data_IF_619861633568
#
_entry.id   IF_619861633568
#
_cell.length_a   1.000
_cell.length_b   1.000
_cell.length_c   1.000
_cell.angle_alpha   90.00
_cell.angle_beta   90.00
_cell.angle_gamma   90.00
#
_symmetry.space_group_name_H-M   'P 1'
#
loop_
_entity.id
_entity.type
_entity.pdbx_description
1 polymer ?
#
# COMPACT_ATOMS: atom_id res chain seq x y z
N UNK A 1 16.68 7.87 -0.33
CA UNK A 1 16.64 7.93 -1.80
C UNK A 1 15.74 8.58 -1.71
N UNK A 2 15.11 10.20 -2.17
CA UNK A 2 13.90 10.72 -2.65
C UNK A 2 13.09 10.20 -3.92
N UNK A 3 12.75 9.15 -3.75
CA UNK A 3 11.45 8.77 -4.65
C UNK A 3 10.82 9.40 -5.51
N UNK A 4 11.12 9.80 -6.45
CA UNK A 4 10.30 10.90 -7.71
C UNK A 4 8.79 10.35 -8.12
N UNK A 5 7.72 11.07 -7.29
CA UNK A 5 6.44 10.00 -7.49
C UNK A 5 5.43 10.84 -8.24
N UNK A 6 5.76 10.52 -9.86
CA UNK A 6 4.69 10.58 -10.67
C UNK A 6 3.53 10.18 -10.53
N UNK A 7 2.35 11.13 -10.05
CA UNK A 7 0.94 11.07 -10.01
C UNK A 7 -0.17 10.26 -11.29
N UNK A 8 0.59 9.84 -12.60
CA UNK A 8 -0.13 9.87 -13.82
C UNK A 8 0.49 8.26 -13.76
N UNK A 9 2.12 8.11 -13.37
CA UNK A 9 2.68 6.47 -13.17
C UNK A 9 1.94 5.84 -11.99
N UNK A 10 1.31 6.34 -10.70
CA UNK A 10 0.59 6.06 -10.12
C UNK A 10 -0.80 5.19 -10.14
N UNK A 11 -1.27 6.09 -11.50
CA UNK A 11 -2.85 5.90 -11.43
C UNK A 11 -2.77 4.46 -12.20
N UNK A 12 -1.54 4.95 -13.56
CA UNK A 12 -1.49 3.99 -14.79
C UNK A 12 -1.13 2.29 -14.17
N UNK A 13 -0.41 2.67 -13.20
CA UNK A 13 -0.23 1.35 -11.81
C UNK A 13 -1.33 0.57 -10.86
N UNK A 14 -2.62 1.14 -11.25
CA UNK A 14 -4.15 1.40 -10.21
C UNK A 14 -3.56 1.79 -8.70
N UNK A 15 -3.13 2.92 -8.77
CA UNK A 15 -2.96 3.16 -7.43
C UNK A 15 -4.39 4.23 -7.39
N UNK A 16 -5.42 4.48 -6.37
CA UNK A 16 -5.90 5.25 -6.15
C UNK A 16 -5.83 6.31 -5.07
N UNK A 17 -6.16 7.49 -5.33
CA UNK A 17 -5.66 8.78 -4.73
C UNK A 17 -7.05 8.57 -3.30
N UNK A 18 -6.45 9.04 -2.31
CA UNK A 18 -7.33 8.65 -1.03
C UNK A 18 -7.19 10.01 0.02
N UNK A 19 -8.17 10.46 0.11
CA UNK A 19 -8.02 12.15 1.13
C UNK A 19 -9.00 12.04 1.56
N UNK A 20 -8.95 11.49 2.74
CA UNK A 20 -10.10 11.21 3.75
C UNK A 20 -9.71 12.42 5.32
N UNK A 21 -9.86 13.48 4.49
CA UNK A 21 -10.26 14.58 6.34
C UNK A 21 -8.71 14.42 7.21
N UNK A 22 -8.34 15.61 6.41
CA UNK A 22 -7.18 16.22 7.02
C UNK A 22 -5.45 15.64 6.88
N UNK A 23 -5.96 14.44 6.39
CA UNK A 23 -4.24 13.58 6.60
C UNK A 23 -4.10 13.93 4.56
N UNK A 24 -2.66 14.45 4.98
CA UNK A 24 -1.81 14.62 3.28
C UNK A 24 -2.13 13.42 2.31
N UNK A 25 -2.16 13.85 1.37
CA UNK A 25 -2.17 12.86 -0.23
C UNK A 25 -1.56 11.60 -0.05
N UNK A 26 -2.37 10.76 0.36
CA UNK A 26 -1.87 9.07 0.16
C UNK A 26 -2.68 8.48 -1.13
N UNK A 27 -1.92 7.39 -1.18
CA UNK A 27 -2.09 6.72 -3.02
C UNK A 27 -2.10 5.30 -1.89
N UNK A 28 -3.55 4.53 -2.68
CA UNK A 28 -3.34 2.99 -1.98
C UNK A 28 -3.64 2.15 -3.97
N UNK A 29 -3.17 1.05 -3.53
CA UNK A 29 -3.41 0.02 -4.61
C UNK A 29 -4.09 -1.24 -3.75
N UNK A 30 -5.38 -1.34 -4.16
CA UNK A 30 -5.32 -2.91 -3.67
C UNK A 30 -4.54 -4.00 -4.14
N UNK A 31 -3.91 -4.54 -3.20
CA UNK A 31 -2.82 -6.21 -3.44
C UNK A 31 -3.90 -7.49 -3.55
N UNK A 32 -5.20 -7.43 -2.40
CA UNK A 32 -6.12 -8.26 -2.14
C UNK A 32 -6.83 -7.84 -1.51
N UNK A 33 -7.95 -8.86 -1.18
CA UNK A 33 -8.80 -8.47 0.01
C UNK A 33 -8.33 -7.72 1.32
N UNK A 34 -7.45 -8.01 1.46
CA UNK A 34 -6.92 -8.11 3.57
C UNK A 34 -5.36 -7.32 3.02
N UNK A 35 -5.12 -6.53 2.21
CA UNK A 35 -3.91 -5.86 1.67
C UNK A 35 -3.89 -4.73 0.62
N UNK A 36 -3.27 -3.61 1.36
CA UNK A 36 -3.16 -2.16 0.12
C UNK A 36 -1.87 -2.02 0.63
N UNK A 37 -1.41 -1.62 -0.74
CA UNK A 37 -0.02 -1.50 -0.86
C UNK A 37 -0.12 0.65 -0.59
N UNK A 38 0.25 0.94 0.34
CA UNK A 38 -0.16 2.56 0.96
C UNK A 38 1.35 3.35 0.45
N UNK A 39 1.26 4.75 -0.44
CA UNK A 39 1.94 5.58 -0.40
C UNK A 39 1.58 6.78 0.65
N UNK A 40 2.16 6.82 1.96
CA UNK A 40 2.36 8.33 2.21
C UNK A 40 3.24 9.06 1.93
N UNK A 41 2.48 11.03 1.40
CA UNK A 41 3.33 11.72 0.81
C UNK A 41 3.76 12.86 2.16
N UNK A 42 3.24 12.50 3.39
CA UNK A 42 3.24 13.30 4.47
C UNK A 42 3.04 13.02 5.73
N UNK A 43 3.48 13.58 7.30
CA UNK A 43 4.55 14.51 7.02
C UNK A 43 6.10 14.31 6.50
N UNK A 44 5.98 12.98 6.39
CA UNK A 44 7.69 12.60 5.74
C UNK A 44 7.19 11.03 4.35
N UNK A 45 7.47 11.17 3.26
CA UNK A 45 7.06 9.99 2.00
C UNK A 45 7.90 8.67 2.52
N UNK A 46 6.47 7.68 3.03
CA UNK A 46 6.60 6.82 3.43
C UNK A 46 6.12 5.32 2.53
N UNK A 47 6.53 4.20 2.49
CA UNK A 47 5.84 3.24 1.61
C UNK A 47 5.59 2.36 2.29
N UNK A 48 4.35 1.46 2.77
CA UNK A 48 3.95 0.49 3.38
C UNK A 48 2.94 -0.11 2.76
N UNK A 49 2.87 -1.74 3.28
CA UNK A 49 1.62 -2.25 2.97
C UNK A 49 1.05 -2.62 3.94
N UNK A 50 -0.25 -2.41 4.11
CA UNK A 50 -1.30 -1.93 4.99
C UNK A 50 -1.56 -3.64 4.87
N UNK A 51 -1.82 -4.53 6.08
CA UNK A 51 -2.33 -5.86 6.08
C UNK A 51 -3.36 -5.49 7.15
N UNK A 52 -4.70 -5.33 6.32
CA UNK A 52 -5.92 -5.12 7.21
C UNK A 52 -6.30 -6.48 8.13
N UNK A 53 -6.88 -6.51 9.05
CA UNK A 53 -6.83 -7.44 10.02
C UNK A 53 -6.22 -8.64 10.50
N UNK A 54 -5.71 -9.17 11.31
CA UNK A 54 -5.11 -10.33 11.76
C UNK A 54 -5.89 -10.89 12.48
N UNK A 55 -7.08 -10.16 13.45
CA UNK A 55 -7.97 -10.71 14.15
C UNK A 55 -9.26 -10.55 14.51
N UNK A 56 -9.81 -11.36 14.14
CA UNK A 56 -11.81 -11.40 13.82
C UNK A 56 -12.43 -10.95 15.22
N UNK A 57 -11.64 -11.05 16.48
CA UNK A 57 -12.01 -10.89 17.26
C UNK A 57 -12.48 -9.16 18.31
N UNK A 58 -11.52 -8.45 17.82
CA UNK A 58 -11.22 -7.28 18.39
C UNK A 58 -12.06 -5.66 17.73
N UNK A 59 -12.51 -5.46 17.77
CA UNK A 59 -13.07 -4.27 17.25
C UNK A 59 -12.61 -2.73 17.14
N UNK A 60 -10.93 -2.71 17.71
CA UNK A 60 -10.61 -1.95 17.70
C UNK A 60 -8.54 -2.22 17.26
N UNK A 61 -8.60 -3.06 16.73
CA UNK A 61 -7.44 -3.05 16.10
C UNK A 61 -7.20 -2.78 14.80
N UNK A 62 -6.31 -1.54 14.57
CA UNK A 62 -6.07 -1.30 13.79
C UNK A 62 -4.62 -2.08 13.30
N UNK A 63 -5.26 -2.35 11.53
CA UNK A 63 -3.97 -3.42 10.80
C UNK A 63 -2.45 -2.70 10.85
N UNK A 64 -1.98 -4.10 10.57
CA UNK A 64 -0.79 -3.55 10.48
C UNK A 64 0.39 -3.37 9.56
N UNK A 65 1.07 -2.20 9.81
CA UNK A 65 2.57 -1.56 8.47
C UNK A 65 3.14 -2.44 8.40
N UNK A 66 3.64 -3.13 7.40
CA UNK A 66 4.91 -3.70 6.72
C UNK A 66 5.81 -2.05 5.66
N UNK A 67 6.45 -1.59 6.43
CA UNK A 67 7.25 -0.41 5.66
C UNK A 67 8.15 -1.61 4.45
N UNK A 68 8.29 -0.53 3.59
CA UNK A 68 9.29 -0.73 2.26
C UNK A 68 10.05 0.21 2.12
N UNK A 69 11.53 -0.24 1.74
CA UNK A 69 12.36 0.27 1.01
C UNK A 69 12.74 -0.04 -0.73
N UNK A 70 11.95 0.10 -1.34
CA UNK A 70 12.35 -0.31 -3.17
C UNK A 70 12.74 0.90 -3.44
N UNK A 71 13.63 0.24 -4.58
CA UNK A 71 13.92 1.42 -5.82
C UNK A 71 12.88 2.22 -6.45
N UNK A 72 11.82 1.32 -6.50
CA UNK A 72 10.90 2.25 -7.85
C UNK A 72 9.62 1.56 -7.12
N UNK A 73 8.52 2.21 -7.57
CA UNK A 73 6.85 1.10 -7.45
C UNK A 73 7.01 0.36 -8.40
N UNK A 74 7.57 -0.16 -9.09
CA UNK A 74 7.70 -1.18 -9.58
C UNK A 74 7.91 -2.48 -8.44
N UNK A 75 9.06 -2.39 -8.45
CA UNK A 75 9.83 -3.53 -7.14
C UNK A 75 9.19 -3.20 -5.35
N UNK A 76 8.06 -2.31 -5.83
CA UNK A 76 7.32 -1.81 -4.47
C UNK A 76 5.99 -2.86 -4.29
N UNK A 77 5.35 -2.90 -5.91
CA UNK A 77 4.43 -3.85 -5.79
C UNK A 77 4.95 -5.58 -6.15
N UNK A 78 5.85 -5.37 -6.82
CA UNK A 78 6.43 -6.96 -6.78
C UNK A 78 7.06 -7.34 -5.01
N UNK A 79 6.97 -6.94 -4.38
CA UNK A 79 7.38 -6.81 -2.85
C UNK A 79 6.62 -7.15 -2.37
N UNK A 80 5.64 -6.36 -2.17
CA UNK A 80 3.69 -6.52 -1.34
C UNK A 80 3.34 -7.65 -2.24
N UNK A 81 3.40 -8.31 -3.50
CA UNK A 81 2.19 -9.65 -3.78
C UNK A 81 3.41 -10.75 -3.06
N UNK A 82 4.58 -10.19 -3.08
CA UNK A 82 5.87 -11.53 -2.63
C UNK A 82 5.31 -11.74 -1.05
N UNK A 83 5.04 -10.72 -0.55
CA UNK A 83 4.97 -10.73 0.90
C UNK A 83 3.55 -11.40 1.53
N UNK A 84 2.49 -11.41 0.15
CA UNK A 84 0.97 -11.42 0.92
C UNK A 84 0.73 -12.85 0.45
N UNK A 85 1.70 -13.50 -0.46
CA UNK A 85 1.42 -14.76 -1.06
C UNK A 85 0.18 -14.50 -2.28
N UNK A 86 0.13 -14.13 -3.55
CA UNK A 86 -0.86 -14.20 -4.43
C UNK A 86 -0.82 -15.41 -4.76
N UNK A 87 -1.82 -16.23 -3.96
CA UNK A 87 -2.52 -17.69 -4.43
C UNK A 87 -3.29 -17.54 -5.68
N UNK A 88 -2.98 -17.59 -6.85
CA UNK A 88 -3.55 -17.70 -8.27
C UNK A 88 -4.41 -18.86 -8.69
N UNK A 89 -4.67 -19.54 -7.31
CA UNK A 89 -5.42 -20.62 -7.64
C UNK A 89 -6.97 -19.88 -7.21
N UNK A 90 -7.48 -19.26 -8.57
CA UNK A 90 -9.09 -19.39 -9.07
C UNK A 90 -9.25 -18.95 -10.65
N UNK A 91 -9.05 -20.20 -11.53
CA UNK A 91 -9.04 -20.23 -12.92
C UNK A 91 -10.34 -21.35 -12.39
#
# INVERSE_FOLDING_TARGET
>A
MAFEIDHEELKDKGFVFNNEDNIIVNFKKKINDRNDLVFELSPEPSLYLWCKDEDYEDENMDGVRVYLHPESVDEAILIAEKIVYVDYTGF
#
